data_IF_882737086940
#
_entry.id   IF_882737086940
#
_cell.length_a   1.000
_cell.length_b   1.000
_cell.length_c   1.000
_cell.angle_alpha   90.00
_cell.angle_beta   90.00
_cell.angle_gamma   90.00
#
_symmetry.space_group_name_H-M   'P 1'
#
loop_
_entity.id
_entity.type
_entity.pdbx_description
1 polymer ?
#
# COMPACT_ATOMS: atom_id res chain seq x y z
N UNK A 1 -17.95 10.20 3.77
CA UNK A 1 -16.98 10.25 4.89
C UNK A 1 -15.48 9.59 3.65
N UNK A 2 -14.68 9.97 2.99
CA UNK A 2 -13.68 9.03 2.63
C UNK A 2 -13.49 7.98 2.87
N UNK A 3 -13.49 6.91 2.43
CA UNK A 3 -12.86 5.70 2.93
C UNK A 3 -11.27 5.07 3.06
N UNK A 4 -10.77 5.77 1.59
CA UNK A 4 -9.44 6.05 1.65
C UNK A 4 -8.76 6.93 1.63
N UNK A 5 -7.55 7.54 1.31
CA UNK A 5 -7.10 8.21 0.73
C UNK A 5 -5.13 8.18 0.21
N UNK A 6 -5.07 8.23 -1.18
CA UNK A 6 -3.17 7.74 -1.02
C UNK A 6 -3.07 9.10 -2.06
N UNK A 7 -2.14 10.22 -1.60
CA UNK A 7 -1.27 10.96 -2.37
C UNK A 7 -0.34 10.30 -3.62
N UNK A 8 -0.75 10.61 -4.75
CA UNK A 8 0.21 10.20 -6.15
C UNK A 8 0.81 10.91 -6.49
N UNK A 9 1.39 12.38 -5.83
CA UNK A 9 2.84 12.90 -5.97
C UNK A 9 2.10 14.02 -7.09
N UNK A 10 1.22 13.98 -7.99
CA UNK A 10 0.57 14.68 -9.55
C UNK A 10 -0.56 14.47 -9.42
N UNK A 11 -1.14 15.89 -10.51
CA UNK A 11 -2.46 15.79 -10.59
C UNK A 11 -2.96 14.54 -11.78
N UNK A 12 -4.09 13.85 -11.29
CA UNK A 12 -4.32 12.78 -11.86
C UNK A 12 -5.79 13.10 -13.01
N UNK A 13 -5.31 13.48 -14.63
CA UNK A 13 -5.77 13.87 -15.62
C UNK A 13 -6.85 12.38 -15.68
N UNK A 14 -7.10 11.69 -15.98
CA UNK A 14 -7.87 10.26 -16.42
C UNK A 14 -7.87 9.48 -15.59
N UNK A 15 -9.10 8.69 -15.38
CA UNK A 15 -9.42 7.43 -15.08
C UNK A 15 -10.25 6.46 -15.79
N UNK A 16 -9.89 5.70 -15.93
CA UNK A 16 -10.34 4.59 -16.07
C UNK A 16 -10.68 2.92 -15.76
N UNK A 17 -12.20 2.74 -15.59
CA UNK A 17 -12.13 1.13 -14.58
C UNK A 17 -12.36 0.26 -16.08
N UNK A 18 -11.67 -0.53 -15.45
CA UNK A 18 -11.47 -2.28 -16.56
C UNK A 18 -12.01 -3.32 -15.71
N UNK A 19 -12.70 -4.15 -16.30
CA UNK A 19 -13.06 -5.30 -15.61
C UNK A 19 -11.86 -6.32 -15.63
N UNK A 20 -11.37 -6.35 -14.36
CA UNK A 20 -10.16 -7.50 -14.46
C UNK A 20 -10.85 -9.01 -14.29
N UNK A 21 -9.80 -10.24 -14.81
CA UNK A 21 -10.13 -11.37 -14.69
C UNK A 21 -9.85 -12.11 -13.44
N UNK A 22 -11.01 -12.29 -12.78
CA UNK A 22 -10.34 -13.07 -11.34
C UNK A 22 -10.34 -14.27 -11.27
N UNK A 23 -9.32 -15.16 -10.95
CA UNK A 23 -8.86 -16.79 -10.54
C UNK A 23 -10.31 -17.51 -10.65
N UNK A 24 -11.47 -16.78 -10.11
CA UNK A 24 -12.53 -17.31 -9.57
C UNK A 24 -13.98 -17.02 -10.45
N UNK A 25 -14.19 -17.12 -11.45
CA UNK A 25 -15.26 -17.23 -12.55
C UNK A 25 -16.24 -16.50 -12.06
N UNK A 26 -17.02 -16.37 -10.91
CA UNK A 26 -17.87 -16.32 -10.01
C UNK A 26 -17.79 -14.85 -9.56
N UNK A 27 -16.24 -14.09 -9.48
CA UNK A 27 -16.52 -13.02 -8.94
C UNK A 27 -15.36 -11.81 -9.70
N UNK A 28 -16.26 -11.04 -10.02
CA UNK A 28 -16.66 -10.04 -11.25
C UNK A 28 -15.34 -8.88 -10.47
N UNK A 29 -14.05 -8.64 -10.69
CA UNK A 29 -13.72 -7.22 -10.15
C UNK A 29 -13.05 -6.71 -11.09
N UNK A 30 -13.08 -5.07 -10.50
CA UNK A 30 -12.57 -4.06 -11.46
C UNK A 30 -11.63 -3.55 -10.94
N UNK A 31 -10.52 -3.07 -11.69
CA UNK A 31 -9.03 -2.21 -11.55
C UNK A 31 -9.39 -0.76 -12.19
N UNK A 32 -9.13 0.33 -11.14
CA UNK A 32 -9.26 2.09 -11.55
C UNK A 32 -7.69 1.69 -12.19
N UNK A 33 -7.58 2.27 -13.36
CA UNK A 33 -6.34 2.96 -14.05
C UNK A 33 -6.51 4.42 -13.88
N UNK A 34 -5.28 5.05 -13.82
CA UNK A 34 -5.31 6.25 -13.97
C UNK A 34 -3.87 7.05 -14.57
N UNK A 35 -4.02 7.96 -15.34
CA UNK A 35 -3.07 8.60 -15.83
C UNK A 35 -2.58 10.37 -15.22
N UNK A 36 -1.39 10.51 -15.04
CA UNK A 36 -1.37 11.99 -14.32
C UNK A 36 -0.83 12.64 -15.54
N UNK A 37 -0.73 14.43 -15.41
CA UNK A 37 -0.74 14.85 -16.30
C UNK A 37 1.12 15.01 -16.39
N UNK A 38 2.26 14.70 -15.52
CA UNK A 38 3.29 14.38 -15.53
C UNK A 38 3.91 13.41 -16.56
N UNK A 39 2.42 12.44 -16.97
CA UNK A 39 3.12 11.39 -17.92
C UNK A 39 2.76 10.00 -16.58
N UNK A 40 2.75 10.27 -16.00
CA UNK A 40 2.66 8.61 -14.70
C UNK A 40 1.39 7.89 -14.73
N UNK A 41 1.80 6.59 -15.04
CA UNK A 41 0.50 5.45 -14.96
C UNK A 41 0.21 5.09 -13.71
N UNK A 42 -1.17 4.91 -13.24
CA UNK A 42 -1.02 3.77 -12.18
C UNK A 42 -2.54 3.36 -12.01
N UNK A 43 -2.14 2.31 -11.06
CA UNK A 43 -3.63 1.32 -10.93
C UNK A 43 -3.66 0.94 -9.60
N UNK A 44 -4.61 1.30 -9.06
CA UNK A 44 -5.77 0.81 -7.95
C UNK A 44 -6.50 -0.67 -8.03
N UNK A 45 -5.74 -1.58 -7.55
CA UNK A 45 -6.68 -2.69 -7.75
C UNK A 45 -7.23 -2.97 -6.52
N UNK A 46 -8.47 -3.01 -5.96
CA UNK A 46 -9.38 -3.86 -5.04
C UNK A 46 -8.73 -5.47 -4.51
N UNK A 47 -8.75 -5.56 -3.29
CA UNK A 47 -8.10 -6.71 -2.30
C UNK A 47 -9.04 -7.09 -1.91
N UNK A 48 -9.36 -8.68 -1.25
CA UNK A 48 -9.55 -9.29 -0.09
C UNK A 48 -9.06 -8.49 1.27
N UNK A 49 -9.82 -9.02 2.10
CA UNK A 49 -9.50 -8.16 3.68
C UNK A 49 -8.53 -8.94 3.76
N UNK A 50 -8.14 -10.55 4.06
CA UNK A 50 -6.55 -11.43 4.09
C UNK A 50 -5.55 -10.74 3.67
N UNK A 51 -6.12 -10.63 2.23
CA UNK A 51 -4.96 -10.08 1.43
C UNK A 51 -4.64 -8.80 1.57
N UNK A 52 -5.08 -8.01 1.98
CA UNK A 52 -4.92 -6.38 2.42
C UNK A 52 -4.20 -6.48 4.01
N UNK A 53 -4.26 -7.21 5.00
CA UNK A 53 -3.97 -7.53 5.98
C UNK A 53 -2.33 -7.97 6.00
N UNK A 54 -2.29 -9.16 4.52
CA UNK A 54 -1.32 -9.52 4.87
C UNK A 54 -0.02 -7.88 4.48
N UNK A 55 -0.47 -7.98 3.27
CA UNK A 55 0.51 -6.75 2.56
C UNK A 55 0.68 -5.35 3.43
N UNK A 56 0.09 -5.24 4.36
CA UNK A 56 -0.20 -4.40 5.98
C UNK A 56 1.11 -4.22 6.16
N UNK A 57 0.91 -5.67 7.07
CA UNK A 57 1.88 -6.23 7.94
C UNK A 57 3.36 -6.47 7.14
N UNK A 58 3.56 -6.86 5.63
CA UNK A 58 4.56 -6.75 4.81
C UNK A 58 5.30 -5.85 4.64
N UNK A 59 4.36 -4.44 4.35
CA UNK A 59 5.10 -3.45 4.59
C UNK A 59 4.94 -2.48 5.77
N UNK A 60 4.57 -2.78 7.15
CA UNK A 60 5.36 -2.28 8.30
C UNK A 60 6.39 -3.01 8.87
N UNK A 61 6.82 -4.11 8.54
CA UNK A 61 7.98 -4.86 8.63
C UNK A 61 8.91 -3.81 7.56
N UNK A 62 9.04 -3.82 5.98
CA UNK A 62 9.70 -3.47 5.11
C UNK A 62 10.52 -1.93 5.53
N UNK A 63 8.98 -1.22 5.77
CA UNK A 63 9.70 0.16 6.04
C UNK A 63 10.99 0.53 6.66
N UNK A 64 11.13 -0.16 8.33
CA UNK A 64 12.41 0.07 8.69
C UNK A 64 13.70 -0.65 8.62
N UNK A 65 13.40 -1.20 7.37
CA UNK A 65 14.24 -2.41 7.30
C UNK A 65 14.88 -2.16 5.62
N UNK A 66 14.19 -1.76 5.04
CA UNK A 66 14.65 -1.49 3.42
C UNK A 66 15.06 0.35 3.50
N UNK A 67 16.24 -0.15 2.27
CA UNK A 67 16.28 1.14 2.30
C UNK A 67 15.98 2.02 1.45
N UNK A 68 15.64 3.12 1.61
CA UNK A 68 15.10 4.16 1.37
C UNK A 68 15.48 4.77 0.41
N UNK A 69 14.92 5.25 -1.11
CA UNK A 69 15.85 6.48 -2.07
C UNK A 69 15.80 7.64 -1.06
N UNK A 70 16.97 8.20 -0.97
CA UNK A 70 17.32 9.79 -0.49
C UNK A 70 16.78 9.44 1.11
N UNK A 71 16.72 8.42 1.88
CA UNK A 71 16.90 8.36 3.12
C UNK A 71 15.19 8.94 3.50
N UNK A 72 14.26 8.98 3.04
CA UNK A 72 13.07 9.64 3.13
C UNK A 72 11.80 8.09 3.34
N UNK A 73 11.66 8.43 4.62
CA UNK A 73 10.55 7.14 5.13
C UNK A 73 9.50 7.50 3.56
N UNK A 74 9.24 6.24 3.01
CA UNK A 74 8.24 6.53 1.92
C UNK A 74 6.97 6.70 2.24
N UNK A 75 6.23 6.41 3.53
CA UNK A 75 5.02 6.43 3.70
C UNK A 75 4.75 7.92 4.32
N UNK A 76 5.77 8.62 4.79
CA UNK A 76 6.07 10.31 4.81
C UNK A 76 5.51 10.75 3.48
N UNK A 77 6.01 10.34 2.65
CA UNK A 77 5.73 10.92 0.99
C UNK A 77 4.16 10.46 0.47
N UNK A 78 3.70 9.47 1.07
CA UNK A 78 2.83 9.33 0.28
C UNK A 78 1.29 10.26 1.01
N UNK A 79 1.84 10.76 2.39
CA UNK A 79 0.40 11.57 3.20
C UNK A 79 0.15 12.94 2.43
N UNK A 80 -0.56 13.01 1.94
CA UNK A 80 -1.68 14.73 1.50
C UNK A 80 -0.66 15.89 3.06
N UNK A 81 0.41 16.42 2.45
CA UNK A 81 0.33 17.57 3.56
C UNK A 81 -0.69 18.67 3.08
N UNK A 82 -1.82 18.90 4.15
CA UNK A 82 -2.47 20.18 4.04
C UNK A 82 -1.77 21.41 4.37
N UNK A 83 -2.05 22.10 4.57
CA UNK A 83 -1.37 23.34 4.81
C UNK A 83 -0.85 23.45 5.92
N UNK A 84 0.35 23.66 6.73
CA UNK A 84 0.32 23.78 8.48
C UNK A 84 0.54 24.65 8.10
N UNK A 85 -0.80 25.01 9.37
CA UNK A 85 -0.29 26.19 10.21
C UNK A 85 0.85 26.43 10.76
N UNK A 86 1.29 27.25 11.10
CA UNK A 86 2.61 28.14 11.18
C UNK A 86 2.34 28.77 12.76
N UNK A 87 1.01 28.52 13.52
CA UNK A 87 0.99 28.70 14.50
C UNK A 87 1.42 28.09 15.99
N UNK A 88 0.79 29.19 16.52
CA UNK A 88 1.60 28.19 18.38
C UNK A 88 0.66 27.38 19.07
N UNK A 89 1.78 26.02 18.75
CA UNK A 89 0.30 24.58 18.72
C UNK A 89 0.53 23.80 17.53
N UNK A 90 1.46 24.04 16.63
CA UNK A 90 1.40 23.40 15.42
C UNK A 90 1.98 22.12 15.70
N UNK A 91 2.79 21.95 16.78
CA UNK A 91 3.58 20.57 17.07
C UNK A 91 2.72 19.47 17.86
N UNK A 92 1.96 19.94 18.22
CA UNK A 92 0.39 19.12 18.62
C UNK A 92 -0.64 18.58 17.68
N UNK A 93 -0.69 19.74 16.77
CA UNK A 93 -1.39 19.49 15.67
C UNK A 93 -0.76 18.38 14.46
N UNK A 94 0.52 18.46 14.70
CA UNK A 94 1.19 17.35 13.79
C UNK A 94 0.80 16.25 14.51
N UNK A 95 1.04 15.86 16.26
CA UNK A 95 1.14 15.13 16.08
C UNK A 95 -0.72 13.93 16.02
N UNK A 96 -1.65 14.83 16.17
CA UNK A 96 -2.70 14.32 16.34
C UNK A 96 -3.07 14.06 14.29
N UNK A 97 -2.14 15.31 13.59
CA UNK A 97 -2.66 14.98 12.18
C UNK A 97 -2.02 13.49 11.78
N UNK A 98 -0.54 13.21 12.43
CA UNK A 98 -0.08 12.48 12.16
C UNK A 98 -0.76 10.81 12.24
N UNK A 99 -1.50 10.79 13.59
CA UNK A 99 -2.92 9.73 14.08
C UNK A 99 -3.76 9.67 13.03
N UNK A 100 -4.23 10.88 12.32
CA UNK A 100 -5.30 11.57 11.78
C UNK A 100 -4.90 10.52 10.04
N UNK A 101 -3.70 10.73 10.21
CA UNK A 101 -3.10 10.40 8.37
C UNK A 101 -3.12 8.79 8.56
N UNK A 102 -2.51 8.15 9.67
CA UNK A 102 -2.50 7.05 9.87
C UNK A 102 -4.06 6.37 9.59
N UNK A 103 -4.53 6.68 10.41
CA UNK A 103 -5.65 6.45 9.89
C UNK A 103 -6.66 6.78 8.64
N UNK A 104 -6.16 7.07 7.56
CA UNK A 104 -6.72 7.53 6.17
C UNK A 104 -5.83 6.57 5.18
N UNK A 105 -4.72 5.98 5.54
CA UNK A 105 -3.90 5.43 5.04
C UNK A 105 -4.40 3.56 5.13
N UNK A 106 -5.63 3.52 6.67
CA UNK A 106 -5.37 1.99 7.08
C UNK A 106 -6.08 1.16 5.35
N UNK A 107 -6.82 1.92 4.49
CA UNK A 107 -7.14 1.30 3.70
C UNK A 107 -6.65 0.96 2.03
N UNK A 108 -5.25 1.61 1.94
CA UNK A 108 -4.28 1.68 0.94
C UNK A 108 -3.34 1.32 1.52
N UNK A 109 -2.34 0.32 0.42
CA UNK A 109 -1.33 -0.15 0.46
C UNK A 109 -0.82 0.15 -1.16
N UNK A 110 0.91 0.92 -0.95
CA UNK A 110 1.41 1.40 -1.91
C UNK A 110 1.95 0.08 -2.76
N UNK A 111 1.98 -0.26 -3.56
CA UNK A 111 2.48 -1.27 -4.75
C UNK A 111 3.34 -0.97 -4.85
N UNK A 112 4.14 -0.05 -5.47
CA UNK A 112 6.03 0.24 -5.26
C UNK A 112 6.70 -0.01 -4.60
N UNK A 113 6.16 0.42 -2.79
CA UNK A 113 6.87 0.06 -1.96
C UNK A 113 6.85 -1.44 -1.96
N UNK A 114 5.85 -2.53 -2.10
CA UNK A 114 5.95 -4.02 -1.64
C UNK A 114 6.79 -4.33 -3.16
N UNK A 115 6.85 -3.73 -4.14
CA UNK A 115 7.87 -4.43 -5.21
C UNK A 115 9.27 -4.56 -4.75
N UNK A 116 9.85 -3.66 -4.03
CA UNK A 116 10.90 -3.93 -3.82
C UNK A 116 11.14 -5.41 -2.75
N UNK A 117 10.09 -5.82 -2.18
CA UNK A 117 10.48 -7.31 -1.56
C UNK A 117 11.01 -7.89 -2.55
N UNK A 118 10.50 -8.20 -4.11
CA UNK A 118 10.31 -9.37 -4.82
C UNK A 118 12.30 -8.96 -4.77
N UNK A 119 12.68 -7.76 -5.03
CA UNK A 119 14.31 -7.53 -5.44
C UNK A 119 15.23 -7.81 -4.67
N UNK A 120 14.91 -7.74 -3.04
CA UNK A 120 15.73 -7.98 -2.12
C UNK A 120 16.10 -9.95 -2.47
N UNK A 121 16.92 -10.33 -1.61
CA UNK A 121 17.56 -11.36 -1.19
C UNK A 121 16.54 -12.40 -0.45
N UNK A 122 16.57 -13.76 -0.59
CA UNK A 122 16.09 -14.31 -0.30
C UNK A 122 16.19 -14.81 1.31
N UNK A 123 17.01 -13.94 1.89
CA UNK A 123 17.54 -14.33 3.28
C UNK A 123 16.52 -12.72 3.56
N UNK A 124 17.03 -11.86 3.36
CA UNK A 124 16.29 -11.01 3.53
C UNK A 124 14.71 -10.87 3.73
N UNK A 125 14.62 -11.39 2.61
CA UNK A 125 13.00 -11.40 2.50
C UNK A 125 12.04 -12.86 3.47
N UNK A 126 13.15 -13.90 3.73
CA UNK A 126 12.71 -14.46 4.32
C UNK A 126 12.41 -14.05 6.35
N UNK A 127 13.63 -12.99 6.67
CA UNK A 127 14.17 -12.06 7.71
C UNK A 127 12.23 -10.92 7.86
N UNK A 128 12.38 -10.43 6.42
CA UNK A 128 11.02 -9.89 6.71
C UNK A 128 9.61 -10.27 7.11
N UNK A 129 9.54 -11.56 5.98
CA UNK A 129 8.34 -12.53 6.78
C UNK A 129 8.28 -12.83 8.09
N UNK A 130 9.41 -13.02 8.55
CA UNK A 130 9.67 -13.69 9.98
C UNK A 130 9.54 -12.17 11.35
N UNK A 131 9.44 -11.27 10.33
CA UNK A 131 8.95 -9.76 11.20
C UNK A 131 7.57 -9.08 11.23
N UNK A 132 7.01 -10.02 10.18
CA UNK A 132 5.83 -9.11 10.26
C UNK A 132 4.60 -9.87 11.38
N UNK A 133 4.14 -8.13 11.93
CA UNK A 133 3.26 -8.14 12.69
C UNK A 133 1.59 -8.26 12.57
N UNK A 134 0.90 -9.14 13.01
CA UNK A 134 -0.73 -8.56 12.66
C UNK A 134 -0.82 -6.93 13.29
N UNK A 135 -1.58 -6.01 11.90
CA UNK A 135 -2.45 -4.80 12.34
C UNK A 135 -2.93 -4.26 13.57
N UNK A 136 -2.66 -3.27 14.24
CA UNK A 136 -2.82 -3.46 16.01
C UNK A 136 -4.41 -3.50 15.55
N UNK A 137 -5.27 -4.21 16.78
CA UNK A 137 -6.68 -3.72 16.40
C UNK A 137 -7.48 -4.59 15.69
N UNK A 138 -6.95 -5.83 15.14
CA UNK A 138 -7.54 -6.75 14.26
C UNK A 138 -6.89 -8.44 14.89
N UNK A 139 -8.00 -8.92 14.72
CA UNK A 139 -7.53 -10.29 15.51
C UNK A 139 -6.94 -10.80 13.89
N UNK A 140 -5.76 -11.52 14.36
CA UNK A 140 -5.04 -12.09 13.81
C UNK A 140 -5.65 -13.07 12.37
N UNK A 141 -5.66 -12.92 11.43
CA UNK A 141 -5.86 -13.76 10.62
C UNK A 141 -5.05 -15.12 10.76
N UNK A 142 -4.74 -16.52 10.85
CA UNK A 142 -3.31 -17.14 10.64
C UNK A 142 -2.44 -16.02 9.61
N UNK A 143 -1.75 -15.54 10.18
CA UNK A 143 -0.62 -14.86 9.45
C UNK A 143 0.29 -16.00 8.62
N UNK A 144 -0.12 -16.51 7.51
CA UNK A 144 0.93 -16.94 6.47
C UNK A 144 1.77 -16.24 6.88
N UNK A 145 2.87 -17.17 7.46
CA UNK A 145 4.13 -17.12 7.62
C UNK A 145 4.79 -17.67 6.45
N UNK A 146 4.23 -18.18 5.57
CA UNK A 146 5.04 -18.76 4.51
C UNK A 146 5.52 -17.29 3.32
N UNK A 147 6.67 -17.34 3.05
CA UNK A 147 6.72 -16.37 1.81
C UNK A 147 6.38 -16.71 0.81
N UNK A 148 6.31 -18.24 0.20
CA UNK A 148 5.16 -18.35 -1.22
C UNK A 148 3.60 -17.68 -0.99
N UNK A 149 3.08 -17.57 0.27
CA UNK A 149 1.96 -16.77 0.10
C UNK A 149 1.84 -15.39 0.12
N UNK A 150 3.11 -14.89 0.46
CA UNK A 150 2.91 -13.33 0.25
C UNK A 150 3.36 -13.43 -1.04
N UNK A 151 4.45 -13.96 -1.80
CA UNK A 151 4.70 -13.87 -2.87
C UNK A 151 3.66 -14.24 -3.52
N UNK A 152 3.21 -15.44 -4.00
CA UNK A 152 1.41 -15.63 -4.40
C UNK A 152 0.66 -14.43 -4.30
N UNK A 153 0.16 -13.68 -3.12
CA UNK A 153 -0.68 -12.17 -3.21
C UNK A 153 0.10 -11.34 -3.84
N UNK A 154 1.18 -11.24 -4.22
CA UNK A 154 1.53 -10.34 -4.89
C UNK A 154 1.41 -10.59 -6.38
N UNK A 155 1.92 -11.44 -7.02
CA UNK A 155 1.62 -11.86 -8.15
C UNK A 155 0.34 -12.20 -8.83
N UNK A 156 -1.05 -12.43 -7.69
CA UNK A 156 -2.55 -12.31 -7.92
C UNK A 156 -2.41 -11.23 -8.32
N UNK A 157 -2.40 -9.87 -7.54
CA UNK A 157 -2.31 -8.08 -7.83
C UNK A 157 -1.86 -8.15 -9.19
N UNK A 158 -0.96 -8.33 -9.61
CA UNK A 158 0.08 -8.34 -10.52
C UNK A 158 -0.86 -8.65 -11.76
N UNK A 159 -0.86 -10.17 -11.98
CA UNK A 159 -1.84 -10.67 -12.93
C UNK A 159 -3.23 -10.06 -13.14
N UNK A 160 -4.23 -9.36 -11.85
CA UNK A 160 -5.38 -8.88 -12.14
C UNK A 160 -4.43 -7.43 -12.82
N UNK A 161 -3.49 -6.65 -13.16
CA UNK A 161 -3.65 -5.83 -13.84
C UNK A 161 -2.70 -6.11 -14.67
N UNK A 162 -2.34 -6.95 -15.48
CA UNK A 162 -1.50 -7.39 -16.98
C UNK A 162 -2.70 -7.73 -17.87
N UNK A 163 -3.68 -8.06 -17.35
CA UNK A 163 -5.07 -8.51 -18.31
C UNK A 163 -5.37 -7.15 -19.49
N UNK A 164 -4.74 -7.38 -20.51
CA UNK A 164 -4.89 -6.36 -21.64
C UNK A 164 -4.21 -7.62 -22.74
#
# INVERSE_FOLDING_TARGET
MPQAGFHVGDQIHSFCRKRCKHPTPKVTSYCNFFGTVGGAFGTVVPCDVPTYMRLTALREAMVPNVAHNGGMNPIAFRVKRDAIGTGPGALESRKSRLNELRLREENVVDGLLLWQFLSLDLIAQRRLVEQMKPPPGMRPPPVARSLDQIVDCMLRIDLATLLF
#
